data_IF_023312493664
#
_entry.id   IF_023312493664
#
_cell.length_a   1.000
_cell.length_b   1.000
_cell.length_c   1.000
_cell.angle_alpha   90.00
_cell.angle_beta   90.00
_cell.angle_gamma   90.00
#
_symmetry.space_group_name_H-M   'P 1'
#
loop_
_entity.id
_entity.type
_entity.pdbx_description
1 polymer ?
#
# COMPACT_ATOMS: atom_id res chain seq x y z
N UNK A 1 6.59 -9.43 21.95
CA UNK A 1 5.10 -9.82 20.78
C UNK A 1 6.03 -9.30 19.84
N UNK A 2 5.47 -9.53 18.90
CA UNK A 2 6.45 -9.03 17.07
C UNK A 2 5.56 -7.74 16.70
N UNK A 3 5.75 -7.44 16.02
CA UNK A 3 5.29 -6.38 15.66
C UNK A 3 4.17 -6.45 14.25
N UNK A 4 3.26 -6.01 13.93
CA UNK A 4 2.47 -6.14 12.45
C UNK A 4 2.74 -5.77 11.87
N UNK A 5 2.85 -6.24 10.59
CA UNK A 5 3.57 -6.14 9.38
C UNK A 5 2.94 -5.59 8.29
N UNK A 6 3.91 -4.51 8.18
CA UNK A 6 2.87 -3.64 7.25
C UNK A 6 4.05 -3.95 5.36
N UNK A 7 2.93 -4.47 4.59
CA UNK A 7 3.82 -4.07 2.86
C UNK A 7 3.31 -2.61 2.61
N UNK A 8 4.72 -1.70 2.59
CA UNK A 8 4.58 -0.29 1.85
C UNK A 8 4.74 -0.37 0.62
N UNK A 9 3.97 0.74 -0.56
CA UNK A 9 4.51 0.72 -1.55
C UNK A 9 4.67 2.01 -2.46
N UNK A 10 5.97 2.86 -2.37
CA UNK A 10 5.73 4.06 -2.59
C UNK A 10 6.69 4.75 -3.38
N UNK A 11 7.21 5.32 -4.09
CA UNK A 11 8.31 5.61 -4.99
C UNK A 11 8.36 6.93 -5.34
N UNK A 12 8.21 7.51 -4.20
CA UNK A 12 8.91 8.31 -3.98
C UNK A 12 9.54 8.58 -2.91
N UNK A 13 10.92 8.21 -2.83
CA UNK A 13 11.75 7.96 -2.03
C UNK A 13 12.10 8.32 -0.18
N UNK A 14 12.10 9.76 -0.64
CA UNK A 14 12.00 10.78 0.59
C UNK A 14 10.69 10.74 1.09
N UNK A 15 9.71 10.74 0.32
CA UNK A 15 8.13 10.46 1.84
C UNK A 15 7.85 9.19 2.28
N UNK A 16 8.55 7.96 1.42
CA UNK A 16 8.99 6.67 1.57
C UNK A 16 9.67 6.89 3.05
N UNK A 17 11.06 7.27 3.06
CA UNK A 17 11.16 7.65 4.30
C UNK A 17 11.01 8.10 5.10
N UNK A 18 10.30 8.93 5.18
CA UNK A 18 9.65 9.51 6.06
C UNK A 18 9.07 9.08 6.60
N UNK A 19 7.46 8.64 6.01
CA UNK A 19 6.46 7.20 6.46
C UNK A 19 6.82 6.36 7.01
N UNK A 20 7.63 5.79 6.54
CA UNK A 20 8.19 4.27 7.20
C UNK A 20 8.87 4.77 8.47
N UNK A 21 9.89 5.70 8.46
CA UNK A 21 10.37 6.35 10.14
C UNK A 21 9.02 6.33 10.61
N UNK A 22 7.84 7.03 10.62
CA UNK A 22 7.13 7.10 11.68
C UNK A 22 6.46 5.58 12.37
N UNK A 23 6.60 5.12 11.06
CA UNK A 23 5.35 3.46 10.86
C UNK A 23 6.24 2.86 11.47
N UNK A 24 7.58 2.83 11.38
CA UNK A 24 7.97 1.63 12.12
C UNK A 24 8.44 1.95 13.98
N UNK A 25 8.35 2.64 14.29
CA UNK A 25 8.14 3.03 15.87
C UNK A 25 7.22 1.80 16.02
N UNK A 26 6.24 1.63 15.47
CA UNK A 26 5.16 0.89 16.12
C UNK A 26 4.59 -0.41 14.87
N UNK A 27 5.28 -0.28 13.93
CA UNK A 27 5.08 -1.65 12.71
C UNK A 27 6.61 -2.14 12.56
N UNK A 28 6.38 -3.26 11.73
CA UNK A 28 7.51 -3.73 11.09
C UNK A 28 7.33 -3.78 9.49
N UNK A 29 7.89 -2.40 8.83
CA UNK A 29 7.80 -2.44 7.36
C UNK A 29 8.70 -2.73 6.53
N UNK A 30 7.84 -3.35 5.50
CA UNK A 30 9.02 -3.80 4.52
C UNK A 30 8.61 -2.78 3.04
N UNK A 31 9.39 -1.59 3.28
CA UNK A 31 9.58 -0.65 1.68
C UNK A 31 9.81 -1.26 0.15
N UNK A 32 8.59 -0.81 -0.66
CA UNK A 32 8.74 -1.37 -2.02
C UNK A 32 8.21 -0.41 -2.92
N UNK A 33 9.35 0.46 -3.93
CA UNK A 33 9.17 1.49 -4.77
C UNK A 33 8.75 0.99 -6.11
N UNK A 34 8.12 -0.42 -6.27
CA UNK A 34 7.43 -0.82 -7.62
C UNK A 34 6.35 -1.69 -7.36
N UNK A 35 5.08 -1.64 -8.23
CA UNK A 35 4.51 -2.82 -7.89
C UNK A 35 4.83 -4.23 -8.25
N UNK A 36 5.73 -4.32 -8.80
CA UNK A 36 6.31 -5.69 -9.42
C UNK A 36 6.96 -6.53 -8.20
N UNK A 37 7.45 -5.45 -7.66
CA UNK A 37 8.25 -6.42 -6.30
C UNK A 37 7.47 -6.15 -5.38
N UNK A 38 6.40 -5.51 -4.75
CA UNK A 38 5.62 -5.63 -3.66
C UNK A 38 5.14 -6.89 -3.69
N UNK A 39 4.44 -7.09 -4.88
CA UNK A 39 3.42 -8.12 -5.56
C UNK A 39 4.25 -9.69 -5.02
N UNK A 40 5.64 -9.26 -5.63
CA UNK A 40 6.31 -10.93 -4.94
C UNK A 40 6.81 -10.98 -3.62
N UNK A 41 6.95 -9.77 -2.94
CA UNK A 41 7.19 -9.67 -1.43
C UNK A 41 5.66 -10.29 -0.91
N UNK A 42 4.93 -9.93 -1.39
CA UNK A 42 3.22 -10.48 -0.97
C UNK A 42 3.40 -11.79 -1.16
N UNK A 43 3.68 -11.85 -2.35
CA UNK A 43 3.47 -13.74 -2.61
C UNK A 43 4.58 -14.69 -1.41
N UNK A 44 5.73 -14.19 -0.78
CA UNK A 44 6.68 -14.52 -0.55
C UNK A 44 6.20 -14.89 1.37
N UNK A 45 6.21 -13.64 1.36
CA UNK A 45 5.96 -13.18 3.24
C UNK A 45 4.40 -13.04 3.50
N UNK A 46 4.32 -13.07 4.94
CA UNK A 46 2.80 -12.17 5.46
C UNK A 46 3.08 -11.39 5.85
N UNK A 47 1.93 -10.44 5.45
CA UNK A 47 1.43 -9.28 5.66
C UNK A 47 0.33 -8.93 6.47
N UNK A 48 0.54 -7.60 7.31
CA UNK A 48 -0.79 -7.76 8.28
C UNK A 48 -1.79 -6.64 7.47
N UNK A 49 -1.34 -6.11 7.10
CA UNK A 49 -1.44 -4.18 6.38
C UNK A 49 -0.62 -3.88 5.14
N UNK A 50 -1.52 -3.73 3.90
CA UNK A 50 -1.19 -3.41 2.75
C UNK A 50 -1.25 -1.57 2.71
N UNK A 51 -0.16 -0.83 2.64
CA UNK A 51 -0.57 0.61 2.48
C UNK A 51 0.25 0.88 0.82
N UNK A 52 -0.32 1.09 0.13
CA UNK A 52 0.10 1.45 -1.55
C UNK A 52 -0.30 2.39 -2.01
N UNK A 53 1.01 3.13 -3.02
CA UNK A 53 0.42 4.06 -3.55
C UNK A 53 -0.32 4.04 -4.76
N UNK A 54 -1.40 4.64 -5.19
CA UNK A 54 -1.74 4.98 -6.78
C UNK A 54 -1.11 4.94 -7.53
N UNK A 55 -0.12 5.76 -7.74
CA UNK A 55 0.61 6.18 -8.87
C UNK A 55 2.06 5.60 -8.87
N UNK A 56 2.27 4.32 -8.99
CA UNK A 56 3.57 3.87 -9.40
C UNK A 56 4.18 3.66 -10.72
N UNK A 57 5.79 3.51 -11.38
CA UNK A 57 6.11 3.66 -12.18
C UNK A 57 5.52 2.29 -13.18
N UNK A 58 5.89 1.25 -12.62
CA UNK A 58 5.39 0.23 -13.22
C UNK A 58 3.66 -0.67 -13.41
N UNK A 59 2.98 -0.54 -12.79
CA UNK A 59 1.79 -0.97 -12.12
C UNK A 59 0.93 -0.03 -11.60
N UNK A 60 -0.33 0.92 -11.26
CA UNK A 60 -0.59 1.38 -10.46
C UNK A 60 -1.38 0.40 -9.35
N UNK A 61 -1.76 1.18 -7.76
CA UNK A 61 -1.60 1.09 -6.10
C UNK A 61 -3.09 0.05 -6.91
N UNK A 62 -3.83 0.40 -7.48
CA UNK A 62 -5.59 -0.43 -7.95
C UNK A 62 -5.09 -2.03 -8.33
N UNK A 63 -3.87 -1.97 -9.46
CA UNK A 63 -3.57 -3.29 -9.84
C UNK A 63 -3.25 -4.03 -8.91
N UNK A 64 -2.36 -3.62 -8.01
CA UNK A 64 -1.40 -4.49 -6.90
C UNK A 64 -2.61 -4.49 -6.07
N UNK A 65 -4.00 -4.04 -5.54
CA UNK A 65 -4.59 -4.10 -5.02
C UNK A 65 -5.86 -5.49 -5.39
N UNK A 66 -5.82 -5.12 -6.88
CA UNK A 66 -6.66 -6.57 -7.31
C UNK A 66 -5.59 -7.71 -7.47
N UNK A 67 -4.46 -7.71 -7.61
CA UNK A 67 -3.94 -9.05 -7.57
C UNK A 67 -4.08 -9.66 -6.01
N UNK A 68 -3.62 -8.51 -5.16
CA UNK A 68 -3.43 -9.39 -3.51
C UNK A 68 -5.04 -9.71 -3.08
N UNK A 69 -6.02 -8.86 -3.39
CA UNK A 69 -7.50 -9.54 -3.05
C UNK A 69 -7.52 -10.73 -3.56
N UNK A 70 -6.99 -11.12 -4.84
CA UNK A 70 -7.10 -12.41 -5.29
C UNK A 70 -6.53 -13.56 -4.85
N UNK A 71 -5.69 -13.25 -3.41
CA UNK A 71 -4.96 -14.35 -3.12
C UNK A 71 -5.78 -14.21 -1.51
N UNK A 72 -5.34 -12.80 -0.68
CA UNK A 72 -6.11 -12.19 -0.26
C UNK A 72 -7.53 -11.57 0.49
N UNK A 73 -8.70 -11.66 1.06
CA UNK A 73 -9.83 -10.95 0.53
C UNK A 73 -10.23 -9.79 1.69
N UNK A 74 -9.36 -10.40 3.14
CA UNK A 74 -9.76 -9.93 4.16
C UNK A 74 -8.28 -8.60 4.97
N UNK A 75 -7.22 -8.61 4.26
CA UNK A 75 -6.08 -8.21 4.41
C UNK A 75 -6.29 -6.19 4.24
N UNK A 76 -6.63 -5.55 5.09
CA UNK A 76 -6.35 -4.73 5.22
C UNK A 76 -5.64 -3.89 3.71
N UNK A 77 -6.61 -2.48 3.44
CA UNK A 77 -5.69 -2.11 1.95
C UNK A 77 -5.36 -0.49 2.27
N UNK A 78 -4.81 -0.03 2.75
CA UNK A 78 -4.96 1.17 3.02
C UNK A 78 -4.18 2.25 1.45
N UNK A 79 -5.07 3.23 0.52
CA UNK A 79 -4.88 3.86 -0.95
C UNK A 79 -3.98 5.26 -0.06
N UNK A 80 -2.60 5.57 -0.91
CA UNK A 80 -2.25 6.77 -0.85
C UNK A 80 -2.67 7.50 -2.07
N UNK A 81 -2.86 8.90 -2.15
CA UNK A 81 -2.99 9.49 -3.10
C UNK A 81 -2.48 10.91 -2.99
N UNK A 82 -1.71 11.19 -4.04
CA UNK A 82 -1.85 12.63 -4.26
C UNK A 82 -2.95 13.15 -4.96
N UNK A 83 -4.27 12.67 -5.61
CA UNK A 83 -5.23 12.91 -6.22
C UNK A 83 -6.82 13.35 -5.43
N UNK A 84 -6.93 13.82 -5.61
CA UNK A 84 -8.30 14.35 -4.67
C UNK A 84 -9.64 13.97 -5.49
N UNK A 85 -9.41 13.05 -6.52
CA UNK A 85 -10.80 13.04 -7.54
C UNK A 85 -11.78 11.74 -6.77
N UNK A 86 -13.17 12.07 -7.26
CA UNK A 86 -14.22 11.06 -6.76
C UNK A 86 -13.99 10.21 -7.62
N UNK A 87 -13.65 10.02 -8.67
CA UNK A 87 -13.33 8.68 -9.23
C UNK A 87 -12.31 7.54 -8.46
N UNK A 88 -11.31 8.30 -8.41
CA UNK A 88 -9.78 7.33 -7.81
C UNK A 88 -10.63 6.45 -6.14
N UNK A 89 -11.48 7.49 -5.86
CA UNK A 89 -12.13 7.13 -4.13
C UNK A 89 -12.83 5.95 -4.51
N UNK A 90 -13.85 6.11 -5.41
CA UNK A 90 -14.80 4.95 -5.53
C UNK A 90 -14.29 3.62 -6.51
N UNK A 91 -13.28 4.23 -7.17
CA UNK A 91 -12.42 2.89 -7.47
C UNK A 91 -11.67 1.77 -6.28
N UNK A 92 -11.02 2.84 -5.36
CA UNK A 92 -10.60 2.38 -4.02
C UNK A 92 -11.58 1.44 -3.24
N UNK A 93 -12.31 2.37 -3.41
CA UNK A 93 -13.87 1.21 -2.40
C UNK A 93 -14.30 0.02 -3.14
N UNK A 94 -14.38 -0.20 -4.75
CA UNK A 94 -14.47 -1.16 -5.06
C UNK A 94 -13.31 -2.20 -5.55
N UNK A 95 -12.48 -2.26 -4.87
CA UNK A 95 -11.57 -2.81 -4.46
C UNK A 95 -11.36 -3.29 -3.54
N UNK A 96 -12.45 -3.16 -2.30
CA UNK A 96 -12.35 -3.29 -1.23
C UNK A 96 -11.46 -3.03 0.18
N UNK A 97 -10.46 -1.64 -0.32
CA UNK A 97 -10.03 -1.34 0.85
C UNK A 97 -10.89 -0.50 1.63
N UNK A 98 -9.85 -0.52 2.96
CA UNK A 98 -10.77 -0.17 4.08
C UNK A 98 -10.31 1.39 4.45
N UNK A 99 -9.52 2.18 3.76
CA UNK A 99 -9.20 3.58 3.77
C UNK A 99 -8.70 3.92 2.82
N UNK A 100 -8.75 5.72 2.24
CA UNK A 100 -8.44 6.17 1.08
C UNK A 100 -7.55 7.17 1.51
N UNK A 101 -6.06 7.65 1.74
CA UNK A 101 -5.60 9.07 2.13
C UNK A 101 -5.14 9.61 1.14
N UNK A 102 -5.01 10.66 1.05
CA UNK A 102 -4.71 11.90 -0.20
C UNK A 102 -3.21 12.31 0.55
N UNK A 103 -2.34 12.70 -0.34
CA UNK A 103 -0.74 12.79 0.15
C UNK A 103 -0.97 14.82 -0.05
N UNK A 104 0.19 15.10 0.69
CA UNK A 104 0.30 15.05 2.01
C UNK A 104 -0.22 14.93 2.90
N UNK A 105 0.43 13.72 3.95
CA UNK A 105 -0.86 13.37 4.73
C UNK A 105 0.24 13.27 6.19
#
# INVERSE_FOLDING_TARGET
>A
MSKKRILYVEDDETLAFLTADNLEQHFDVLHCNNGKEAFQLFCRESFDLCVLDIMLPDMDGFEIATEIRKRNQEIPIIFLSAKTMKEDRIKGLKLGSDDYLIKPY
#
